data_IF_180025280963
#
_entry.id   IF_180025280963
#
_cell.length_a   1.000
_cell.length_b   1.000
_cell.length_c   1.000
_cell.angle_alpha   90.00
_cell.angle_beta   90.00
_cell.angle_gamma   90.00
#
_symmetry.space_group_name_H-M   'P 1'
#
loop_
_entity.id
_entity.type
_entity.pdbx_description
1 polymer ?
#
# COMPACT_ATOMS: atom_id res chain seq x y z
N UNK A 1 0.59 -19.95 -16.51
CA UNK A 1 -0.37 -19.32 -15.59
C UNK A 1 0.14 -18.73 -14.58
N UNK A 2 0.43 -17.49 -13.89
CA UNK A 2 0.93 -17.21 -12.79
C UNK A 2 0.03 -17.24 -11.64
N UNK A 3 -0.05 -17.66 -10.82
CA UNK A 3 -0.54 -17.40 -9.06
C UNK A 3 -0.30 -15.69 -8.34
N UNK A 4 -1.51 -15.64 -7.34
CA UNK A 4 -1.29 -14.46 -6.57
C UNK A 4 0.02 -14.13 -6.27
N UNK A 5 0.64 -15.21 -5.50
CA UNK A 5 1.84 -15.20 -5.43
C UNK A 5 3.16 -14.25 -6.13
N UNK A 6 3.12 -14.92 -7.17
CA UNK A 6 3.93 -14.51 -7.81
C UNK A 6 3.73 -13.12 -8.33
N UNK A 7 2.19 -12.74 -8.69
CA UNK A 7 1.37 -11.32 -9.12
C UNK A 7 1.91 -10.45 -8.25
N UNK A 8 1.94 -10.78 -6.76
CA UNK A 8 2.30 -9.95 -5.44
C UNK A 8 3.67 -9.62 -5.58
N UNK A 9 4.57 -10.39 -5.24
CA UNK A 9 6.23 -10.74 -5.38
C UNK A 9 6.28 -9.56 -6.96
N UNK A 10 6.11 -10.08 -8.05
CA UNK A 10 6.50 -8.99 -9.51
C UNK A 10 6.22 -7.44 -9.12
N UNK A 11 4.85 -7.19 -8.47
CA UNK A 11 4.35 -5.48 -8.23
C UNK A 11 5.24 -5.37 -7.56
N UNK A 12 5.52 -5.69 -6.58
CA UNK A 12 6.20 -5.33 -5.47
C UNK A 12 7.87 -5.36 -5.71
N UNK A 13 9.00 -5.61 -6.31
CA UNK A 13 9.46 -5.06 -7.18
C UNK A 13 9.51 -4.42 -7.89
N UNK A 14 8.43 -4.37 -8.84
CA UNK A 14 8.39 -3.41 -9.63
C UNK A 14 8.11 -1.75 -9.16
N UNK A 15 7.62 -1.58 -7.60
CA UNK A 15 7.37 -0.46 -6.86
C UNK A 15 8.15 -0.32 -6.39
N UNK A 16 9.30 -1.39 -5.75
CA UNK A 16 10.28 -0.74 -5.42
C UNK A 16 11.51 -0.06 -6.20
N UNK A 17 11.23 -0.62 -7.86
CA UNK A 17 12.17 0.09 -8.70
C UNK A 17 11.67 1.15 -9.31
N UNK A 18 10.53 1.31 -9.00
CA UNK A 18 9.84 2.58 -9.29
C UNK A 18 10.20 3.75 -7.89
N UNK A 19 10.10 3.22 -6.78
CA UNK A 19 10.49 4.03 -5.55
C UNK A 19 12.14 3.20 -4.74
N UNK A 20 13.19 3.86 -5.37
CA UNK A 20 13.93 2.99 -4.81
C UNK A 20 14.18 3.87 -3.05
N UNK A 21 13.72 4.47 -2.92
CA UNK A 21 13.93 5.40 -1.55
C UNK A 21 13.11 5.08 -0.83
N UNK A 22 12.40 3.66 -0.67
CA UNK A 22 10.87 3.15 -0.15
C UNK A 22 11.35 2.57 1.17
N UNK A 23 11.88 3.62 2.47
CA UNK A 23 11.95 2.77 4.01
C UNK A 23 10.90 1.82 4.10
N UNK A 24 12.20 1.23 4.35
CA UNK A 24 11.35 -0.23 4.75
C UNK A 24 10.76 -0.37 6.12
N UNK A 25 11.23 0.80 7.16
CA UNK A 25 10.68 0.89 8.64
C UNK A 25 9.30 1.83 8.81
N UNK A 26 9.36 2.36 7.30
CA UNK A 26 7.88 3.13 7.30
C UNK A 26 6.84 1.62 6.99
N UNK A 27 7.51 1.31 5.86
CA UNK A 27 6.51 -0.10 5.47
C UNK A 27 6.32 -1.02 6.64
N UNK A 28 7.07 -1.62 7.37
CA UNK A 28 6.84 -2.28 8.58
C UNK A 28 5.99 -1.93 9.48
N UNK A 29 5.68 -0.46 9.80
CA UNK A 29 4.48 0.09 10.26
C UNK A 29 3.07 -0.33 9.85
N UNK A 30 3.26 -0.08 8.49
CA UNK A 30 1.62 -0.07 8.09
C UNK A 30 0.23 -1.47 8.02
N UNK A 31 1.25 -2.28 8.45
CA UNK A 31 0.37 -3.96 8.72
C UNK A 31 -0.40 -3.54 9.69
N UNK A 32 0.23 -3.37 10.60
CA UNK A 32 -0.54 -3.29 12.68
C UNK A 32 -1.08 -2.03 12.45
N UNK A 33 -1.35 -1.32 11.74
CA UNK A 33 -2.09 0.43 11.81
C UNK A 33 -3.12 0.03 10.75
N UNK A 34 -3.20 -0.80 9.89
CA UNK A 34 -4.39 -1.39 8.84
C UNK A 34 -5.16 -2.01 9.65
N UNK A 35 -4.14 -3.09 10.40
CA UNK A 35 -5.35 -4.16 11.65
C UNK A 35 -5.93 -3.60 12.41
N UNK A 36 -5.60 -2.47 12.98
CA UNK A 36 -5.99 -2.31 14.50
C UNK A 36 -6.92 -0.85 14.10
N UNK A 37 -7.14 -0.48 13.13
CA UNK A 37 -7.58 1.05 12.97
C UNK A 37 -7.81 0.94 11.57
N UNK A 38 -8.05 0.31 10.31
CA UNK A 38 -8.60 -0.30 9.26
C UNK A 38 -7.58 0.52 8.10
N UNK A 39 -7.97 -0.19 6.70
CA UNK A 39 -6.84 0.28 5.56
C UNK A 39 -7.77 1.88 5.16
N UNK A 40 -8.59 2.49 5.21
CA UNK A 40 -8.73 3.54 4.34
C UNK A 40 -8.53 4.75 6.31
N UNK A 41 -9.15 4.45 7.29
CA UNK A 41 -8.34 5.09 8.32
C UNK A 41 -6.82 5.43 8.27
N UNK A 42 -5.83 4.17 8.13
CA UNK A 42 -4.48 4.11 7.71
C UNK A 42 -4.41 5.24 6.57
N UNK A 43 -4.86 4.60 5.49
CA UNK A 43 -4.81 5.61 4.75
C UNK A 43 -4.58 7.33 4.66
N UNK A 44 -5.99 7.24 5.26
CA UNK A 44 -6.52 9.30 5.60
C UNK A 44 -5.25 9.43 6.36
N UNK A 45 -4.73 8.78 7.58
CA UNK A 45 -3.86 9.26 8.10
C UNK A 45 -2.47 9.37 7.88
N UNK A 46 -2.14 8.29 6.66
CA UNK A 46 -0.65 8.66 6.26
C UNK A 46 -0.92 9.75 4.14
N UNK A 47 -2.19 10.06 4.22
CA UNK A 47 -2.39 11.01 3.58
C UNK A 47 -2.51 12.98 3.68
N UNK A 48 -2.40 12.78 5.16
CA UNK A 48 -2.85 14.08 5.20
C UNK A 48 -1.60 15.21 5.70
N UNK A 49 -1.77 15.93 5.78
CA UNK A 49 -0.34 16.79 5.69
C UNK A 49 0.31 17.46 6.97
N UNK A 50 1.81 17.18 6.91
CA UNK A 50 2.34 17.03 8.31
C UNK A 50 2.68 15.55 8.70
N UNK A 51 3.80 15.27 9.47
CA UNK A 51 4.17 14.28 10.07
C UNK A 51 5.52 13.45 9.61
N UNK A 52 6.45 14.40 8.87
CA UNK A 52 7.71 14.04 8.37
C UNK A 52 8.16 13.20 7.51
N UNK A 53 9.29 12.50 7.16
CA UNK A 53 9.87 12.04 6.26
C UNK A 53 8.90 10.00 6.78
N UNK A 54 9.11 9.75 7.80
CA UNK A 54 8.39 8.41 8.08
C UNK A 54 7.24 8.38 7.36
N UNK A 55 6.21 9.72 7.29
CA UNK A 55 4.55 9.56 7.06
C UNK A 55 4.70 9.95 5.06
N UNK A 56 5.36 10.05 4.80
CA UNK A 56 5.54 10.51 3.70
C UNK A 56 5.97 8.81 2.48
N UNK A 57 7.12 8.36 3.66
CA UNK A 57 7.53 6.98 3.10
C UNK A 57 6.04 6.09 3.18
N UNK A 58 5.48 5.99 4.69
CA UNK A 58 4.41 5.41 4.10
C UNK A 58 3.25 5.55 3.62
N UNK A 59 3.35 6.80 2.76
CA UNK A 59 2.17 7.23 1.93
C UNK A 59 2.63 6.68 0.45
N UNK A 60 4.03 7.27 0.43
CA UNK A 60 4.47 6.40 -0.89
C UNK A 60 4.49 4.57 -1.30
N UNK A 61 4.68 3.78 0.33
CA UNK A 61 3.79 2.33 0.03
C UNK A 61 2.15 2.13 -0.09
N UNK A 62 1.80 3.00 0.62
CA UNK A 62 0.16 3.30 -0.05
C UNK A 62 -0.03 3.77 -1.38
N UNK A 63 0.48 4.30 -1.76
CA UNK A 63 0.28 4.70 -3.54
C UNK A 63 0.62 3.53 -4.20
N UNK A 64 1.74 2.80 -3.96
CA UNK A 64 2.31 1.31 -4.80
C UNK A 64 1.20 0.32 -4.13
N UNK A 65 0.54 0.51 -3.33
CA UNK A 65 -0.77 -0.54 -2.65
C UNK A 65 -1.97 -0.30 -3.76
N UNK A 66 -2.61 1.56 -3.74
CA UNK A 66 -3.36 1.93 -4.48
C UNK A 66 -3.25 1.20 -6.36
N UNK A 67 -1.57 1.40 -6.44
CA UNK A 67 -1.62 0.82 -8.29
C UNK A 67 -1.73 -0.51 -8.38
N UNK A 68 -1.10 -1.66 -7.14
CA UNK A 68 -1.32 -2.79 -7.22
C UNK A 68 -3.08 -3.12 -7.20
N UNK A 69 -3.64 -2.74 -6.56
CA UNK A 69 -4.74 -3.16 -6.35
C UNK A 69 -5.96 -2.47 -7.21
N UNK A 70 -5.30 -1.39 -8.13
CA UNK A 70 -6.26 -0.90 -9.36
C UNK A 70 -5.87 -1.89 -10.35
N UNK A 71 -4.51 -2.42 -10.40
CA UNK A 71 -4.08 -3.16 -11.60
C UNK A 71 -4.86 -4.88 -11.66
N UNK A 72 -4.97 -5.00 -10.14
CA UNK A 72 -5.59 -6.64 -9.75
C UNK A 72 -7.19 -6.04 -9.99
N UNK A 73 -7.62 -4.69 -10.39
CA UNK A 73 -9.36 -4.27 -10.75
C UNK A 73 -10.22 -4.74 -9.55
N UNK A 74 -9.49 -4.37 -8.37
CA UNK A 74 -9.61 -4.13 -7.04
C UNK A 74 -10.83 -2.59 -6.73
N UNK A 75 -9.46 -2.18 -6.95
CA UNK A 75 -10.14 -0.55 -7.25
C UNK A 75 -10.47 -0.47 -8.93
N UNK A 76 -11.03 1.19 -8.75
CA UNK A 76 -11.39 0.86 -10.52
C UNK A 76 -9.75 1.84 -10.97
N UNK A 77 -10.23 1.94 -12.29
CA UNK A 77 -8.58 2.32 -12.80
C UNK A 77 -7.99 3.93 -13.09
N UNK A 78 -7.09 4.05 -13.26
CA UNK A 78 -6.86 5.38 -12.49
C UNK A 78 -6.76 5.80 -11.18
N UNK A 79 -6.74 4.94 -10.39
CA UNK A 79 -6.75 4.58 -8.90
C UNK A 79 -5.38 4.43 -8.42
N UNK A 80 -4.55 5.52 -8.77
CA UNK A 80 -2.69 5.09 -8.39
C UNK A 80 -1.87 5.56 -7.29
N UNK A 81 -3.12 6.37 -6.87
CA UNK A 81 -2.61 7.11 -5.35
C UNK A 81 -3.81 6.46 -4.31
N UNK A 82 -2.86 7.22 -2.75
CA UNK A 82 -3.88 7.04 -1.73
C UNK A 82 -4.79 7.66 -1.55
N UNK A 83 -4.85 8.69 -2.02
CA UNK A 83 -6.37 9.82 -2.45
C UNK A 83 -7.13 9.17 -3.53
N UNK A 84 -6.97 8.24 -4.08
CA UNK A 84 -7.89 7.75 -5.36
C UNK A 84 -8.49 6.47 -4.47
N UNK A 85 -7.36 5.76 -3.92
CA UNK A 85 -8.06 4.74 -2.93
C UNK A 85 -8.86 5.24 -1.72
N UNK A 86 -8.68 5.97 -0.91
CA UNK A 86 -9.93 6.42 -0.70
C UNK A 86 -11.01 7.00 -0.94
N UNK A 87 -10.99 7.56 -2.06
CA UNK A 87 -12.18 7.87 -2.44
C UNK A 87 -12.95 7.00 -3.39
N UNK A 88 -12.02 5.72 -3.91
CA UNK A 88 -12.44 5.07 -4.46
C UNK A 88 -13.16 3.81 -3.63
N UNK A 89 -12.55 3.80 -2.42
CA UNK A 89 -13.26 2.86 -1.16
C UNK A 89 -14.29 3.28 -0.19
N UNK A 90 -14.19 4.61 -0.70
CA UNK A 90 -15.17 4.88 0.88
C UNK A 90 -16.83 4.99 -0.08
N UNK A 91 -16.78 4.90 -1.16
CA UNK A 91 -18.11 4.55 -2.09
C UNK A 91 -18.50 2.96 -2.09
N UNK A 92 -17.69 1.87 -1.47
CA UNK A 92 -17.60 0.73 -1.82
C UNK A 92 -18.49 -0.29 -0.33
N UNK A 93 -19.18 -1.15 -0.96
CA UNK A 93 -19.69 -1.85 0.20
C UNK A 93 -18.42 -2.53 0.99
N UNK A 94 -18.60 -3.36 2.25
CA UNK A 94 -17.85 -3.58 3.09
C UNK A 94 -17.31 -4.90 2.61
N UNK A 95 -17.61 -5.71 1.85
CA UNK A 95 -17.00 -7.18 1.23
C UNK A 95 -16.38 -6.67 -0.10
N UNK A 96 -16.26 -5.43 -0.41
CA UNK A 96 -15.24 -4.77 -1.34
C UNK A 96 -14.01 -4.18 -0.62
N UNK A 97 -14.16 -3.49 0.44
CA UNK A 97 -13.42 -3.08 1.51
C UNK A 97 -12.76 -4.02 1.87
N UNK A 98 -13.27 -5.30 2.42
CA UNK A 98 -12.62 -6.23 3.48
C UNK A 98 -11.57 -7.17 2.45
N UNK A 99 -12.13 -7.54 1.14
CA UNK A 99 -11.23 -8.11 -0.11
C UNK A 99 -9.88 -7.44 -0.05
N UNK A 100 -10.15 -5.49 -0.27
CA UNK A 100 -9.61 -4.83 -0.66
C UNK A 100 -8.41 -4.73 0.48
N UNK A 101 -8.82 -4.85 1.68
CA UNK A 101 -7.84 -4.85 2.97
C UNK A 101 -7.25 -6.20 2.94
N UNK A 102 -7.52 -6.80 2.58
CA UNK A 102 -7.10 -8.53 2.66
C UNK A 102 -5.81 -7.91 1.22
N UNK A 103 -6.38 -7.98 0.27
CA UNK A 103 -5.34 -8.15 -0.52
C UNK A 103 -4.29 -6.94 -0.50
N UNK A 104 -4.59 -5.87 0.21
CA UNK A 104 -3.46 -4.74 0.84
C UNK A 104 -2.28 -5.39 1.31
N UNK A 105 -2.83 -6.05 2.90
CA UNK A 105 -2.13 -6.71 3.51
C UNK A 105 -0.93 -7.52 2.93
N UNK A 106 -1.61 -8.51 2.08
CA UNK A 106 -1.22 -9.50 1.52
C UNK A 106 0.35 -9.34 0.45
N UNK A 107 -0.53 -7.66 -0.20
CA UNK A 107 1.01 -7.31 -1.13
C UNK A 107 2.18 -6.35 -0.33
N UNK A 108 1.43 -5.67 0.88
CA UNK A 108 2.36 -4.87 1.51
C UNK A 108 3.72 -5.75 2.66
N UNK A 109 2.87 -7.20 2.72
CA UNK A 109 4.30 -8.09 3.25
C UNK A 109 5.29 -8.62 2.02
N UNK A 110 5.15 -8.65 0.91
CA UNK A 110 6.20 -8.64 -0.38
C UNK A 110 6.89 -7.46 -0.19
N UNK A 111 6.11 -6.14 0.04
CA UNK A 111 6.66 -4.81 -0.22
C UNK A 111 7.82 -4.66 0.28
N UNK A 112 7.50 -4.91 1.69
CA UNK A 112 8.24 -5.10 3.10
C UNK A 112 9.60 -5.56 2.61
N UNK A 113 9.42 -6.87 1.93
CA UNK A 113 10.56 -7.64 2.11
C UNK A 113 11.83 -7.24 0.45
N UNK A 114 11.31 -6.18 -0.11
CA UNK A 114 12.05 -5.76 -1.36
C UNK A 114 12.50 -4.40 -0.91
N UNK A 115 11.67 -3.55 -0.40
CA UNK A 115 12.09 -2.29 0.43
C UNK A 115 13.50 -2.36 1.11
N UNK A 116 14.14 -1.00 0.90
CA UNK A 116 15.74 -0.65 1.11
C UNK A 116 15.82 -0.91 2.82
N UNK A 117 16.32 -1.03 3.60
CA UNK A 117 17.11 -0.76 4.57
C UNK A 117 17.07 0.59 5.03
N UNK A 118 16.88 0.99 5.68
CA UNK A 118 17.50 2.34 6.32
C UNK A 118 18.73 2.30 6.92
N UNK A 119 19.56 2.92 6.55
CA UNK A 119 21.14 2.73 6.91
C UNK A 119 21.27 3.11 7.94
N UNK A 120 21.47 2.50 9.18
CA UNK A 120 21.71 2.76 10.21
C UNK A 120 23.27 4.01 10.44
N UNK A 121 23.12 4.96 10.61
CA UNK A 121 24.25 5.70 10.66
C UNK A 121 24.07 6.07 11.91
#
# INVERSE_FOLDING_TARGET
MKNLEQIRAKAAIDSVKKEPDMSRSAVNKLPAMIISNGLLATAAFCNAEGGGENREDMKKALDATARYLAFRGILAKGTDSVEGMINCLSERDSHELQHATAEALAFIAYLKRFAKKDDQS
#
